data_IF_875053808219
#
_entry.id   IF_875053808219
#
_cell.length_a   1.000
_cell.length_b   1.000
_cell.length_c   1.000
_cell.angle_alpha   90.00
_cell.angle_beta   90.00
_cell.angle_gamma   90.00
#
_symmetry.space_group_name_H-M   'P 1'
#
loop_
_entity.id
_entity.type
_entity.pdbx_description
1 polymer ?
#
# COMPACT_ATOMS: atom_id res chain seq x y z
N UNK A 1 -6.56 6.77 -10.01
CA UNK A 1 -7.13 6.42 -8.40
C UNK A 1 -6.13 6.22 -7.59
N UNK A 2 -6.25 7.24 -6.34
CA UNK A 2 -5.21 6.56 -5.06
C UNK A 2 -5.48 6.37 -4.31
N UNK A 3 -4.77 5.19 -3.72
CA UNK A 3 -4.99 4.73 -2.43
C UNK A 3 -3.86 4.73 -1.20
N UNK A 4 -4.52 4.84 -0.33
CA UNK A 4 -3.78 4.56 0.62
C UNK A 4 -3.60 3.10 1.34
N UNK A 5 -2.49 2.64 1.60
CA UNK A 5 -2.57 1.02 1.69
C UNK A 5 -1.85 1.10 3.09
N UNK A 6 -2.48 0.33 4.47
CA UNK A 6 -2.04 0.56 5.91
C UNK A 6 -1.58 -1.28 6.19
N UNK A 7 -0.77 -1.65 6.35
CA UNK A 7 -0.30 -2.78 6.52
C UNK A 7 0.27 -3.00 7.71
N UNK A 8 -0.52 -4.72 8.32
CA UNK A 8 0.28 -4.84 9.36
C UNK A 8 0.82 -6.18 9.03
N UNK A 9 2.18 -6.74 10.14
CA UNK A 9 3.11 -7.62 9.87
C UNK A 9 2.56 -9.17 10.87
N UNK A 10 2.93 -9.83 10.24
CA UNK A 10 2.08 -10.66 11.40
C UNK A 10 3.32 -11.84 12.04
N UNK A 11 4.82 -11.00 11.55
CA UNK A 11 5.81 -10.90 12.11
C UNK A 11 6.58 -10.21 12.78
N UNK A 12 7.33 -10.33 13.33
CA UNK A 12 8.27 -9.28 14.06
C UNK A 12 9.01 -9.07 12.66
N UNK A 13 9.30 -7.61 12.43
CA UNK A 13 10.51 -7.34 11.49
C UNK A 13 11.31 -7.68 11.17
N UNK A 14 12.46 -8.20 10.46
CA UNK A 14 13.52 -8.57 10.30
C UNK A 14 13.97 -7.42 9.68
N UNK A 15 15.30 -6.67 9.51
CA UNK A 15 15.63 -5.86 8.81
C UNK A 15 15.94 -6.22 7.56
N UNK A 16 16.65 -7.38 7.13
CA UNK A 16 17.16 -7.76 5.95
C UNK A 16 16.13 -8.33 5.26
N UNK A 17 15.07 -9.08 5.97
CA UNK A 17 13.53 -9.46 5.80
C UNK A 17 12.68 -8.61 4.87
N UNK A 18 12.99 -7.37 5.71
CA UNK A 18 11.96 -6.18 5.38
C UNK A 18 12.41 -5.41 3.82
N UNK A 19 13.41 -5.22 3.78
CA UNK A 19 14.38 -5.04 2.52
C UNK A 19 13.74 -5.65 1.67
N UNK A 20 14.40 -7.28 1.45
CA UNK A 20 13.77 -8.08 0.22
C UNK A 20 12.54 -8.16 0.00
N UNK A 21 11.48 -8.18 1.03
CA UNK A 21 9.82 -8.14 0.70
C UNK A 21 9.69 -6.09 0.22
N UNK A 22 10.31 -5.71 0.60
CA UNK A 22 9.95 -4.03 -0.24
C UNK A 22 10.79 -4.14 -1.17
N UNK A 23 11.67 -4.68 -1.69
CA UNK A 23 11.80 -4.60 -3.15
C UNK A 23 11.12 -5.50 -4.00
N UNK A 24 11.09 -6.95 -3.41
CA UNK A 24 9.87 -7.66 -4.28
C UNK A 24 8.31 -7.04 -4.56
N UNK A 25 7.75 -6.37 -3.39
CA UNK A 25 6.78 -5.62 -3.69
C UNK A 25 6.93 -4.29 -4.52
N UNK A 26 7.81 -3.39 -4.56
CA UNK A 26 8.02 -2.58 -5.43
C UNK A 26 8.22 -3.45 -7.14
N UNK A 27 8.68 -4.26 -7.35
CA UNK A 27 8.20 -5.10 -8.65
C UNK A 27 6.94 -5.75 -8.95
N UNK A 28 6.41 -6.08 -8.17
CA UNK A 28 4.95 -6.09 -8.61
C UNK A 28 4.21 -5.64 -8.34
N UNK A 29 4.93 -4.57 -8.10
CA UNK A 29 3.38 -3.07 -8.48
C UNK A 29 4.04 -2.86 -9.47
N UNK A 30 5.36 -2.46 -9.99
CA UNK A 30 5.22 -2.06 -11.55
C UNK A 30 4.64 -2.82 -12.39
N UNK A 31 5.02 -3.94 -12.09
CA UNK A 31 4.23 -5.16 -12.94
C UNK A 31 2.62 -5.25 -13.00
N UNK A 32 1.76 -4.40 -12.42
CA UNK A 32 0.73 -4.74 -12.14
C UNK A 32 0.32 -3.19 -12.39
N UNK A 33 1.21 -2.06 -12.73
CA UNK A 33 0.53 -0.81 -13.16
C UNK A 33 0.43 0.18 -11.82
N UNK A 34 0.88 0.13 -10.83
CA UNK A 34 1.06 0.40 -9.43
C UNK A 34 1.96 1.48 -9.62
N UNK A 35 1.54 2.86 -9.20
CA UNK A 35 2.62 3.79 -9.18
C UNK A 35 2.45 3.94 -7.36
N UNK A 36 4.27 3.50 -6.76
CA UNK A 36 4.45 3.91 -5.28
C UNK A 36 5.06 5.37 -5.33
N UNK A 37 3.88 6.09 -4.76
CA UNK A 37 4.57 7.78 -4.42
C UNK A 37 5.21 7.85 -2.80
N UNK A 38 4.82 7.20 -2.06
CA UNK A 38 5.39 7.14 -0.80
C UNK A 38 5.19 6.41 -0.18
N UNK A 39 6.39 5.96 1.16
CA UNK A 39 6.05 4.50 1.82
C UNK A 39 6.93 4.96 3.38
N UNK A 40 5.93 4.62 4.28
CA UNK A 40 6.60 4.87 5.42
C UNK A 40 6.67 3.64 6.60
N UNK A 41 7.59 3.45 7.75
CA UNK A 41 7.50 2.96 8.75
C UNK A 41 6.72 3.26 9.56
N UNK A 42 5.68 2.77 10.01
CA UNK A 42 4.81 3.44 11.35
C UNK A 42 4.99 3.10 12.34
N UNK A 43 4.60 3.35 13.76
CA UNK A 43 4.42 3.19 15.24
C UNK A 43 2.88 2.70 15.64
N UNK A 44 2.47 2.35 15.71
CA UNK A 44 0.90 1.70 16.63
C UNK A 44 0.77 0.89 16.16
N UNK A 45 -0.82 1.21 15.53
CA UNK A 45 -1.25 -0.07 15.08
C UNK A 45 -1.41 -1.04 14.13
N UNK A 46 -0.74 -0.03 12.77
CA UNK A 46 -0.05 -0.81 11.99
C UNK A 46 1.56 -0.24 11.47
N UNK A 47 2.15 -1.06 11.19
CA UNK A 47 3.60 -1.20 10.46
C UNK A 47 4.10 -0.12 9.28
N UNK A 48 3.32 -0.14 8.38
CA UNK A 48 3.61 0.80 7.31
C UNK A 48 2.56 1.58 6.99
N UNK A 49 2.98 2.36 6.27
CA UNK A 49 2.04 2.73 5.72
C UNK A 49 2.10 3.18 3.98
N UNK A 50 1.55 3.23 2.65
CA UNK A 50 1.93 3.34 1.61
C UNK A 50 1.24 4.31 1.07
N UNK A 51 1.48 5.29 -0.26
CA UNK A 51 0.27 5.86 -1.18
C UNK A 51 1.02 5.51 -2.03
N UNK A 52 -0.36 5.27 -2.54
CA UNK A 52 0.05 4.81 -4.87
C UNK A 52 -0.80 5.21 -5.70
N UNK A 53 -0.37 5.12 -6.32
CA UNK A 53 -1.64 5.11 -7.48
C UNK A 53 -1.75 4.34 -8.58
N UNK A 54 -3.17 3.38 -8.82
CA UNK A 54 -3.84 3.26 -10.16
C UNK A 54 -4.47 3.10 -10.78
N UNK A 55 -4.58 2.39 -12.06
CA UNK A 55 -5.95 2.75 -13.43
C UNK A 55 -7.02 2.88 -12.85
N UNK A 56 -7.17 1.23 -11.88
CA UNK A 56 -8.12 0.70 -11.31
C UNK A 56 -7.95 -0.17 -9.32
N UNK A 57 -8.76 -0.02 -9.46
CA UNK A 57 -8.64 -1.75 -8.08
C UNK A 57 -8.01 -2.58 -8.23
N UNK A 58 -7.72 -3.47 -9.60
CA UNK A 58 -7.93 -4.67 -9.80
C UNK A 58 -5.94 -5.21 -9.14
N UNK A 59 -5.11 -4.09 -9.53
CA UNK A 59 -3.76 -4.01 -8.75
C UNK A 59 -3.65 -3.84 -7.33
N UNK A 60 -4.44 -2.75 -6.79
CA UNK A 60 -4.15 -3.18 -5.14
C UNK A 60 -4.88 -4.17 -4.92
N UNK A 61 -5.60 -4.56 -5.30
CA UNK A 61 -6.29 -5.92 -5.12
C UNK A 61 -5.73 -7.33 -4.80
N UNK A 62 -5.21 -7.11 -5.82
CA UNK A 62 -3.97 -8.41 -6.85
C UNK A 62 -2.69 -8.28 -5.28
N UNK A 63 -2.31 -6.92 -5.27
CA UNK A 63 -0.95 -7.33 -4.50
C UNK A 63 -1.74 -7.63 -2.61
N UNK A 64 -3.22 -7.04 -2.25
CA UNK A 64 -3.19 -7.63 -1.15
C UNK A 64 -3.64 -8.92 -0.64
N UNK A 65 -3.81 -9.90 -2.13
CA UNK A 65 -3.98 -11.15 -2.16
C UNK A 65 -2.93 -11.68 -2.11
N UNK A 66 -1.69 -11.24 -2.94
CA UNK A 66 -0.31 -12.03 -2.73
C UNK A 66 0.24 -11.86 -1.54
N UNK A 67 0.05 -10.91 -0.54
CA UNK A 67 0.82 -10.40 0.36
C UNK A 67 -0.06 -11.36 1.72
N UNK A 68 -1.20 -11.95 1.61
CA UNK A 68 -2.05 -12.05 2.96
C UNK A 68 -1.52 -12.41 3.55
N UNK A 69 -0.68 -14.00 3.28
CA UNK A 69 0.13 -15.28 4.19
C UNK A 69 1.40 -13.98 5.09
N UNK A 70 1.58 -12.98 4.69
CA UNK A 70 2.23 -12.45 5.54
C UNK A 70 2.64 -10.91 6.22
N UNK A 71 1.50 -10.68 5.35
CA UNK A 71 0.61 -9.60 6.34
C UNK A 71 -0.43 -9.29 6.46
N UNK A 72 -1.71 -8.61 7.14
CA UNK A 72 -3.12 -8.33 7.13
C UNK A 72 -3.13 -6.86 6.48
N UNK A 73 -3.89 -6.46 5.92
CA UNK A 73 -3.73 -4.92 4.93
C UNK A 73 -4.98 -4.22 4.98
N UNK A 74 -5.20 -3.20 4.68
CA UNK A 74 -6.46 -2.55 4.72
C UNK A 74 -5.91 -1.46 3.34
N UNK A 75 -6.62 -1.65 2.27
CA UNK A 75 -6.59 -0.50 1.51
C UNK A 75 -7.59 0.68 1.18
N UNK A 76 -7.57 1.61 1.24
CA UNK A 76 -8.31 2.75 1.46
C UNK A 76 -8.00 3.79 -0.22
N UNK A 77 -9.60 3.85 -1.03
CA UNK A 77 -9.63 4.42 -1.71
C UNK A 77 -9.75 5.76 -1.78
N UNK A 78 -8.87 6.34 -1.87
CA UNK A 78 -8.40 8.11 -2.04
C UNK A 78 -8.63 9.18 -2.72
N UNK A 79 -9.01 10.32 -2.53
CA UNK A 79 -8.90 11.53 -3.38
C UNK A 79 -7.88 12.77 -2.75
N UNK A 80 -7.60 13.67 -3.28
CA UNK A 80 -6.76 14.64 -3.10
C UNK A 80 -8.13 15.02 -1.95
N UNK A 81 -7.86 16.19 -1.25
CA UNK A 81 -8.40 17.10 -0.56
C UNK A 81 -9.16 17.90 -1.38
N UNK A 82 -8.34 18.73 -1.97
CA UNK A 82 -8.86 19.62 -3.26
C UNK A 82 -9.42 19.06 -3.74
N UNK A 83 -9.80 17.63 -4.67
CA UNK A 83 -10.77 16.78 -5.76
C UNK A 83 -12.29 16.99 -4.42
N UNK A 84 -11.61 16.50 -3.10
CA UNK A 84 -13.09 16.05 -2.22
C UNK A 84 -13.88 17.39 -2.64
N UNK A 85 -13.02 18.61 -2.31
CA UNK A 85 -13.83 19.76 -1.31
C UNK A 85 -14.53 20.10 -3.07
N UNK A 86 -14.36 19.82 -4.08
CA UNK A 86 -14.77 20.51 -5.39
C UNK A 86 -16.57 19.47 -5.09
N UNK A 87 -16.73 18.50 -4.42
CA UNK A 87 -17.52 17.63 -4.47
C UNK A 87 -18.67 18.31 -3.09
N UNK A 88 -17.94 18.65 -2.32
CA UNK A 88 -18.87 19.08 -1.30
C UNK A 88 -19.38 20.96 -1.41
N UNK A 89 -20.42 21.07 -1.95
CA UNK A 89 -20.90 22.40 -2.18
C UNK A 89 -22.00 22.70 -1.53
#
# INVERSE_FOLDING_TARGET
MWFITLVKMKKAPNPQETQKMNKMMQEAAQKMGIKIHQGFMTLGRYDAVWISEAADISGPMRMAMMGADEASSETLVATSYEEAMKWIK
#
